data_IF_028364280714
#
_entry.id   IF_028364280714
#
_cell.length_a   1.000
_cell.length_b   1.000
_cell.length_c   1.000
_cell.angle_alpha   90.00
_cell.angle_beta   90.00
_cell.angle_gamma   90.00
#
_symmetry.space_group_name_H-M   'P 1'
#
loop_
_entity.id
_entity.type
_entity.pdbx_description
1 polymer ?
#
# COMPACT_ATOMS: atom_id res chain seq x y z
N UNK A 1 -19.22 -6.67 -1.55
CA UNK A 1 -19.51 -8.01 -1.59
C UNK A 1 -21.57 -7.50 -1.85
N UNK A 2 -21.97 -7.14 -3.13
CA UNK A 2 -23.04 -6.54 -3.80
C UNK A 2 -23.04 -7.44 -5.14
N UNK A 3 -23.85 -8.42 -4.97
CA UNK A 3 -23.43 -8.99 -6.48
C UNK A 3 -25.25 -8.39 -7.51
N UNK A 4 -24.94 -7.65 -8.43
CA UNK A 4 -25.86 -6.65 -9.05
C UNK A 4 -27.01 -8.04 -8.67
N UNK A 5 -28.05 -7.86 -8.47
CA UNK A 5 -29.26 -8.79 -8.53
C UNK A 5 -30.11 -7.76 -9.72
N UNK A 6 -29.70 -8.29 -10.45
CA UNK A 6 -30.72 -8.77 -11.81
C UNK A 6 -31.95 -9.17 -11.29
N UNK A 7 -33.14 -8.76 -11.88
CA UNK A 7 -34.27 -9.13 -11.34
C UNK A 7 -34.74 -10.66 -11.72
N UNK A 8 -33.91 -11.01 -12.95
CA UNK A 8 -34.05 -12.36 -13.30
C UNK A 8 -32.73 -13.23 -13.16
N UNK A 9 -33.15 -14.52 -13.15
CA UNK A 9 -32.32 -15.73 -13.02
C UNK A 9 -31.24 -15.82 -14.27
N UNK A 10 -30.27 -15.41 -14.17
CA UNK A 10 -29.63 -14.78 -15.59
C UNK A 10 -28.98 -16.07 -16.33
N UNK A 11 -28.53 -17.48 -15.35
CA UNK A 11 -28.01 -18.67 -15.52
C UNK A 11 -29.41 -19.58 -16.44
N UNK A 12 -30.56 -19.17 -15.81
CA UNK A 12 -31.92 -19.47 -16.82
C UNK A 12 -31.85 -19.04 -18.40
N UNK A 13 -31.64 -17.55 -18.03
CA UNK A 13 -31.86 -16.70 -19.10
C UNK A 13 -30.76 -17.07 -20.12
N UNK A 14 -29.87 -17.70 -19.74
CA UNK A 14 -28.28 -18.25 -20.92
C UNK A 14 -28.79 -19.29 -21.22
N UNK A 15 -29.59 -20.22 -20.26
CA UNK A 15 -30.17 -21.85 -20.92
C UNK A 15 -31.32 -21.40 -22.21
N UNK A 16 -32.05 -20.58 -21.93
CA UNK A 16 -33.36 -19.90 -22.92
C UNK A 16 -32.34 -19.53 -24.09
N UNK A 17 -31.59 -18.39 -23.86
CA UNK A 17 -30.99 -17.82 -25.37
C UNK A 17 -30.24 -18.82 -26.58
N UNK A 18 -29.37 -20.11 -25.53
CA UNK A 18 -28.91 -21.26 -26.18
C UNK A 18 -30.02 -22.07 -26.69
N UNK A 19 -30.97 -22.01 -26.44
CA UNK A 19 -31.92 -23.25 -26.81
C UNK A 19 -32.99 -22.58 -28.36
N UNK A 20 -33.15 -21.19 -27.98
CA UNK A 20 -33.82 -20.58 -29.11
C UNK A 20 -33.42 -19.58 -30.13
N UNK A 21 -31.80 -19.67 -30.27
CA UNK A 21 -31.33 -19.14 -31.23
C UNK A 21 -31.27 -17.60 -31.07
N UNK A 22 -31.11 -16.79 -30.07
CA UNK A 22 -31.82 -15.63 -29.97
C UNK A 22 -30.05 -15.11 -30.26
N UNK A 23 -29.60 -13.66 -30.66
CA UNK A 23 -28.74 -12.67 -30.90
C UNK A 23 -27.25 -13.36 -29.99
N UNK A 24 -26.45 -12.96 -30.89
CA UNK A 24 -25.06 -13.16 -30.00
C UNK A 24 -24.35 -12.75 -28.87
N UNK A 25 -24.58 -11.64 -29.68
CA UNK A 25 -24.29 -10.20 -28.28
C UNK A 25 -25.26 -10.01 -27.00
N UNK A 26 -26.66 -10.60 -27.32
CA UNK A 26 -27.06 -10.59 -26.09
C UNK A 26 -26.59 -11.90 -25.13
N UNK A 27 -26.40 -13.02 -25.34
CA UNK A 27 -26.02 -14.49 -25.10
C UNK A 27 -24.33 -13.91 -24.08
N UNK A 28 -23.37 -13.21 -25.45
CA UNK A 28 -22.30 -12.76 -24.74
C UNK A 28 -22.21 -11.85 -23.60
N UNK A 29 -23.11 -11.07 -23.74
CA UNK A 29 -23.27 -9.92 -22.73
C UNK A 29 -24.50 -10.47 -21.28
N UNK A 30 -24.98 -11.49 -21.34
CA UNK A 30 -25.47 -12.32 -20.11
C UNK A 30 -24.13 -13.47 -19.70
N UNK A 31 -23.56 -14.14 -20.63
CA UNK A 31 -22.11 -14.72 -19.94
C UNK A 31 -21.04 -14.16 -19.26
N UNK A 32 -20.84 -12.70 -19.57
CA UNK A 32 -19.83 -11.90 -19.43
C UNK A 32 -20.53 -11.21 -17.91
N UNK A 33 -21.90 -11.02 -17.74
CA UNK A 33 -22.47 -10.76 -16.12
C UNK A 33 -22.70 -12.09 -15.52
N UNK A 34 -22.51 -13.45 -15.61
CA UNK A 34 -22.16 -14.65 -14.77
C UNK A 34 -20.79 -14.87 -14.78
N UNK A 35 -19.66 -14.45 -15.08
CA UNK A 35 -18.92 -14.33 -15.50
C UNK A 35 -17.79 -15.67 -15.92
N UNK A 36 -18.81 -16.15 -16.90
CA UNK A 36 -18.03 -17.38 -17.63
C UNK A 36 -17.43 -16.57 -19.07
N UNK A 37 -16.36 -16.02 -18.73
CA UNK A 37 -15.05 -14.99 -19.74
C UNK A 37 -15.26 -16.03 -21.00
N UNK A 38 -14.74 -16.97 -19.83
CA UNK A 38 -13.85 -17.76 -21.51
C UNK A 38 -14.89 -18.65 -22.76
N UNK A 39 -16.00 -19.01 -22.16
CA UNK A 39 -17.09 -19.45 -22.49
C UNK A 39 -17.60 -18.46 -23.67
N UNK A 40 -17.57 -17.35 -23.35
CA UNK A 40 -18.31 -15.90 -23.72
C UNK A 40 -17.54 -15.83 -25.37
N UNK A 41 -16.18 -16.12 -25.19
CA UNK A 41 -14.95 -15.82 -26.32
C UNK A 41 -15.10 -17.06 -27.07
N UNK A 42 -15.68 -18.30 -26.91
CA UNK A 42 -15.73 -19.67 -27.57
C UNK A 42 -16.98 -19.74 -28.18
N UNK A 43 -17.86 -18.80 -28.07
CA UNK A 43 -19.40 -18.84 -28.72
C UNK A 43 -19.12 -17.45 -30.08
N UNK A 44 -18.41 -16.54 -29.31
CA UNK A 44 -18.20 -15.44 -30.36
C UNK A 44 -17.28 -16.12 -31.35
N UNK A 45 -15.97 -17.13 -31.31
CA UNK A 45 -15.20 -17.73 -32.21
C UNK A 45 -16.12 -18.45 -32.56
N UNK A 46 -16.81 -19.67 -32.41
CA UNK A 46 -17.40 -20.52 -33.33
C UNK A 46 -18.24 -19.72 -34.30
N UNK A 47 -18.80 -18.54 -34.45
CA UNK A 47 -19.14 -17.99 -35.28
C UNK A 47 -18.54 -16.86 -36.23
N UNK A 48 -16.98 -17.19 -36.22
CA UNK A 48 -16.17 -16.67 -36.92
C UNK A 48 -15.70 -14.53 -36.67
N UNK A 49 -16.89 -14.20 -35.84
CA UNK A 49 -16.92 -12.88 -35.46
C UNK A 49 -15.92 -12.27 -34.60
N UNK A 50 -14.59 -12.18 -35.12
CA UNK A 50 -13.27 -12.39 -34.51
C UNK A 50 -13.57 -10.30 -34.06
N UNK A 51 -14.53 -9.80 -34.86
CA UNK A 51 -14.27 -8.20 -34.09
C UNK A 51 -15.06 -8.02 -32.88
N UNK A 52 -16.34 -9.07 -32.82
CA UNK A 52 -17.14 -9.22 -31.81
C UNK A 52 -16.52 -9.73 -30.30
N UNK A 53 -15.42 -10.58 -30.60
CA UNK A 53 -14.39 -11.15 -29.77
C UNK A 53 -13.76 -10.43 -28.71
N UNK A 54 -12.86 -9.40 -29.96
CA UNK A 54 -12.40 -8.19 -29.12
C UNK A 54 -12.37 -7.29 -28.65
N UNK A 55 -14.21 -6.49 -28.91
CA UNK A 55 -14.75 -6.12 -28.26
C UNK A 55 -15.25 -6.60 -26.88
N UNK A 56 -15.40 -7.87 -26.78
CA UNK A 56 -15.65 -8.32 -25.39
C UNK A 56 -14.68 -8.81 -24.66
N UNK A 57 -13.67 -9.03 -25.71
CA UNK A 57 -12.37 -9.15 -23.86
C UNK A 57 -11.81 -7.71 -23.84
N UNK A 58 -11.86 -6.68 -24.36
CA UNK A 58 -11.97 -5.03 -23.85
C UNK A 58 -13.03 -5.05 -22.54
N UNK A 59 -14.13 -5.17 -23.09
CA UNK A 59 -15.46 -4.92 -22.13
C UNK A 59 -15.31 -5.68 -20.95
N UNK A 60 -14.33 -7.05 -20.52
CA UNK A 60 -14.38 -7.75 -19.77
C UNK A 60 -12.80 -6.94 -19.38
N UNK A 61 -11.85 -6.68 -19.77
CA UNK A 61 -10.49 -5.94 -19.27
C UNK A 61 -11.16 -4.65 -18.40
N UNK A 62 -12.01 -3.81 -19.13
CA UNK A 62 -12.03 -2.49 -17.96
C UNK A 62 -13.54 -2.90 -16.86
N UNK A 63 -13.77 -3.88 -16.63
CA UNK A 63 -15.25 -4.70 -15.90
C UNK A 63 -14.14 -5.17 -14.94
N UNK A 64 -12.91 -5.37 -14.86
CA UNK A 64 -11.87 -5.99 -14.10
C UNK A 64 -11.44 -4.83 -13.43
N UNK A 65 -10.65 -4.49 -14.37
CA UNK A 65 -9.84 -2.66 -13.97
C UNK A 65 -10.71 -2.28 -12.85
N UNK A 66 -11.92 -2.35 -12.79
CA UNK A 66 -12.73 -1.39 -12.26
C UNK A 66 -12.82 -2.12 -10.53
N UNK A 67 -12.39 -3.02 -10.83
CA UNK A 67 -12.89 -3.89 -9.24
C UNK A 67 -11.46 -4.24 -8.77
N UNK A 68 -10.65 -3.39 -8.09
CA UNK A 68 -9.64 -3.47 -7.42
C UNK A 68 -8.87 -3.84 -6.09
N UNK A 69 -9.72 -5.51 -5.84
CA UNK A 69 -8.76 -6.05 -4.92
C UNK A 69 -8.20 -7.57 -6.18
N UNK A 70 -8.22 -7.77 -6.42
CA UNK A 70 -7.05 -8.39 -7.00
C UNK A 70 -7.08 -8.62 -8.68
N UNK A 71 -5.61 -7.56 -8.77
CA UNK A 71 -5.20 -7.08 -10.07
C UNK A 71 -4.51 -7.91 -10.89
N UNK A 72 -3.74 -8.90 -10.50
CA UNK A 72 -2.90 -9.75 -11.04
C UNK A 72 -3.69 -11.06 -11.99
N UNK A 73 -4.71 -11.89 -10.72
CA UNK A 73 -5.38 -12.81 -11.54
C UNK A 73 -6.43 -12.31 -12.53
N UNK A 74 -6.67 -10.97 -12.61
CA UNK A 74 -7.91 -10.41 -13.36
C UNK A 74 -6.66 -9.88 -14.55
N UNK A 75 -5.64 -9.55 -14.86
CA UNK A 75 -4.62 -9.68 -15.97
C UNK A 75 -4.33 -10.90 -16.39
N UNK A 76 -3.72 -12.23 -15.98
CA UNK A 76 -3.87 -12.97 -16.28
C UNK A 76 -5.22 -14.08 -17.37
N UNK A 77 -6.31 -13.96 -16.35
CA UNK A 77 -7.43 -14.37 -17.16
C UNK A 77 -7.69 -13.59 -18.78
N UNK A 78 -6.98 -12.09 -18.76
CA UNK A 78 -7.34 -11.04 -19.80
C UNK A 78 -6.07 -12.06 -20.84
N UNK A 79 -5.49 -11.97 -20.46
CA UNK A 79 -4.20 -12.99 -20.92
C UNK A 79 -4.74 -14.00 -21.99
N UNK A 80 -5.27 -15.08 -21.07
CA UNK A 80 -5.90 -16.22 -21.45
C UNK A 80 -7.01 -15.70 -22.27
N UNK A 81 -7.63 -15.13 -22.40
CA UNK A 81 -8.82 -15.08 -23.45
C UNK A 81 -8.61 -14.06 -24.68
N UNK A 82 -7.47 -13.39 -24.90
CA UNK A 82 -6.79 -12.83 -26.02
C UNK A 82 -5.63 -13.88 -26.64
N UNK A 83 -4.83 -14.66 -26.06
CA UNK A 83 -4.48 -16.18 -26.24
C UNK A 83 -5.19 -16.51 -27.06
N UNK A 84 -6.81 -17.05 -26.52
CA UNK A 84 -7.42 -17.87 -27.45
C UNK A 84 -8.09 -16.90 -28.59
N UNK A 85 -8.47 -15.58 -28.60
CA UNK A 85 -8.36 -15.16 -29.64
C UNK A 85 -7.16 -15.07 -30.81
N UNK A 86 -5.94 -14.71 -30.38
CA UNK A 86 -5.22 -15.04 -31.42
C UNK A 86 -5.02 -16.11 -31.98
N UNK A 87 -5.00 -17.39 -30.93
CA UNK A 87 -4.79 -18.70 -31.55
C UNK A 87 -5.59 -18.96 -32.46
N UNK A 88 -7.26 -18.58 -32.43
CA UNK A 88 -7.86 -18.52 -33.34
C UNK A 88 -8.01 -18.14 -34.54
N UNK A 89 -7.53 -16.83 -35.12
CA UNK A 89 -7.17 -15.75 -36.14
C UNK A 89 -5.96 -16.67 -36.52
N UNK A 90 -4.85 -17.22 -36.16
CA UNK A 90 -3.91 -17.91 -36.47
C UNK A 90 -4.04 -19.33 -37.16
N UNK A 91 -4.82 -19.62 -36.30
CA UNK A 91 -5.74 -21.07 -37.04
C UNK A 91 -6.82 -20.83 -38.46
N UNK A 92 -7.92 -20.06 -38.16
CA UNK A 92 -8.64 -19.62 -39.25
C UNK A 92 -7.46 -18.77 -40.26
N UNK A 93 -6.31 -18.23 -40.38
CA UNK A 93 -5.35 -17.93 -41.80
C UNK A 93 -4.80 -19.27 -42.24
N UNK A 94 -4.49 -19.98 -41.39
CA UNK A 94 -4.02 -21.40 -41.95
C UNK A 94 -5.00 -22.45 -42.37
N UNK A 95 -5.94 -22.19 -42.40
CA UNK A 95 -6.73 -23.29 -42.44
C UNK A 95 -7.66 -22.59 -44.38
N UNK A 96 -7.61 -21.30 -44.41
CA UNK A 96 -7.89 -20.68 -45.77
C UNK A 96 -6.85 -21.02 -46.52
N UNK A 97 -5.52 -20.91 -46.32
CA UNK A 97 -4.75 -21.18 -47.38
C UNK A 97 -4.26 -22.26 -47.56
N UNK A 98 -4.92 -23.19 -48.95
CA UNK A 98 -4.12 -23.99 -49.25
C UNK A 98 -3.17 -24.28 -50.29
N UNK A 99 -2.16 -24.49 -49.95
CA UNK A 99 -1.01 -24.45 -50.46
C UNK A 99 -0.15 -23.78 -51.70
N UNK A 100 -1.07 -22.75 -52.16
CA UNK A 100 -0.72 -21.70 -53.25
C UNK A 100 -0.04 -20.25 -53.56
N UNK A 101 -0.71 -19.86 -52.48
CA UNK A 101 -0.70 -18.54 -51.97
C UNK A 101 0.13 -17.90 -50.64
N UNK A 102 1.18 -19.18 -50.27
CA UNK A 102 2.07 -18.76 -49.36
C UNK A 102 3.42 -17.82 -49.41
N UNK A 103 3.02 -17.10 -50.32
CA UNK A 103 3.73 -15.69 -50.19
C UNK A 103 3.44 -14.41 -49.56
N UNK A 104 1.96 -14.66 -49.59
CA UNK A 104 1.10 -13.48 -48.82
C UNK A 104 0.84 -14.29 -47.22
N UNK A 105 1.43 -14.94 -46.72
CA UNK A 105 0.82 -14.69 -44.95
C UNK A 105 0.88 -13.38 -44.50
N UNK A 106 -0.07 -12.51 -44.54
CA UNK A 106 -0.16 -11.64 -43.98
C UNK A 106 -0.29 -11.37 -42.26
N UNK A 107 0.90 -11.63 -41.54
CA UNK A 107 0.51 -11.31 -40.61
C UNK A 107 -0.08 -10.23 -39.68
N UNK A 108 -0.14 -9.21 -40.15
CA UNK A 108 -0.39 -7.76 -40.31
C UNK A 108 -1.80 -8.10 -39.38
N UNK A 109 -2.49 -9.16 -39.58
CA UNK A 109 -3.87 -9.12 -38.64
C UNK A 109 -3.36 -9.39 -36.82
N UNK A 110 -2.67 -10.46 -37.26
CA UNK A 110 -1.83 -10.87 -35.62
C UNK A 110 -1.12 -9.80 -34.83
N UNK A 111 -0.27 -9.24 -35.99
CA UNK A 111 0.29 -7.73 -35.26
C UNK A 111 -0.53 -6.69 -34.71
N UNK A 112 -1.96 -6.46 -35.16
CA UNK A 112 -2.44 -5.55 -34.82
C UNK A 112 -3.26 -6.06 -33.73
N UNK A 113 -3.37 -7.32 -33.57
CA UNK A 113 -4.13 -7.85 -32.37
C UNK A 113 -2.95 -7.53 -31.00
N UNK A 114 -1.45 -7.89 -31.66
CA UNK A 114 -0.59 -7.44 -30.56
C UNK A 114 -0.33 -5.88 -30.17
N UNK A 115 -1.11 -5.12 -31.23
CA UNK A 115 -1.03 -3.66 -30.94
C UNK A 115 -2.09 -3.44 -30.48
N UNK A 116 -2.96 -4.31 -30.36
CA UNK A 116 -4.95 -3.64 -29.49
C UNK A 116 -4.33 -3.78 -28.00
N UNK A 117 -3.07 -4.80 -27.60
CA UNK A 117 -3.02 -5.57 -26.65
C UNK A 117 -1.95 -5.93 -26.03
N UNK A 118 -1.47 -4.57 -24.69
CA UNK A 118 -0.39 -4.17 -23.98
C UNK A 118 -0.27 -5.64 -23.25
N UNK A 119 -0.76 -6.86 -23.30
CA UNK A 119 -0.40 -8.14 -22.42
C UNK A 119 -0.21 -9.28 -22.82
N UNK A 120 -0.13 -9.10 -23.95
CA UNK A 120 0.11 -9.64 -25.43
C UNK A 120 1.77 -9.67 -26.23
N UNK A 121 2.52 -10.86 -26.06
CA UNK A 121 3.74 -10.26 -26.47
C UNK A 121 4.37 -10.96 -27.63
N UNK A 122 5.09 -10.89 -28.48
CA UNK A 122 5.11 -11.90 -29.82
C UNK A 122 5.92 -13.07 -29.17
N UNK A 123 6.36 -13.47 -28.32
CA UNK A 123 7.08 -14.88 -27.16
C UNK A 123 5.39 -15.67 -27.15
N UNK A 124 4.07 -15.31 -26.72
CA UNK A 124 3.26 -15.93 -26.78
C UNK A 124 2.45 -16.45 -27.63
N UNK A 125 2.86 -15.73 -28.89
CA UNK A 125 1.75 -16.12 -30.22
C UNK A 125 2.97 -17.13 -30.67
N UNK A 126 4.39 -17.51 -31.00
CA UNK A 126 5.07 -17.48 -31.66
C UNK A 126 4.95 -19.00 -31.99
N UNK A 127 5.02 -19.79 -30.53
CA UNK A 127 4.05 -21.10 -30.82
C UNK A 127 3.23 -21.44 -31.53
N UNK A 128 2.08 -20.94 -31.54
CA UNK A 128 0.86 -21.15 -32.66
C UNK A 128 1.29 -21.10 -34.16
N UNK A 129 2.16 -20.52 -34.71
CA UNK A 129 2.41 -20.41 -35.94
C UNK A 129 3.15 -21.73 -36.67
N UNK A 130 2.89 -22.01 -37.56
CA UNK A 130 2.99 -23.31 -38.67
C UNK A 130 4.59 -23.04 -38.45
N UNK A 131 5.48 -24.00 -38.90
CA UNK A 131 6.39 -24.80 -38.83
C UNK A 131 7.09 -23.77 -40.27
N UNK A 132 6.46 -24.04 -41.55
CA UNK A 132 6.62 -23.32 -42.59
C UNK A 132 6.74 -22.04 -42.88
N UNK A 133 6.09 -21.31 -41.26
CA UNK A 133 6.25 -19.76 -41.59
C UNK A 133 7.98 -19.27 -41.88
N UNK A 134 8.37 -18.72 -42.78
CA UNK A 134 9.14 -17.89 -42.87
C UNK A 134 9.43 -16.05 -41.56
N UNK A 135 10.86 -16.69 -41.18
CA UNK A 135 11.15 -15.65 -39.85
C UNK A 135 11.16 -14.37 -40.28
N UNK A 136 10.98 -13.77 -41.70
CA UNK A 136 11.07 -12.16 -42.27
C UNK A 136 9.59 -11.60 -42.19
N UNK A 137 8.81 -12.37 -42.09
CA UNK A 137 7.53 -11.94 -41.91
C UNK A 137 7.37 -11.93 -40.31
N UNK A 138 8.10 -12.39 -39.28
CA UNK A 138 7.66 -11.98 -38.01
C UNK A 138 9.19 -10.58 -37.45
N UNK A 139 9.84 -10.55 -38.62
CA UNK A 139 11.67 -9.96 -38.18
C UNK A 139 11.11 -8.41 -37.84
N UNK A 140 10.13 -7.49 -38.08
CA UNK A 140 9.71 -6.08 -37.17
C UNK A 140 9.25 -6.49 -35.98
N UNK A 141 8.28 -7.06 -35.94
CA UNK A 141 7.88 -7.51 -34.78
C UNK A 141 8.66 -7.89 -33.84
N UNK A 142 9.38 -8.98 -33.96
CA UNK A 142 10.27 -8.92 -32.99
C UNK A 142 11.58 -7.84 -32.70
N UNK A 143 11.73 -7.24 -33.37
CA UNK A 143 12.89 -5.98 -33.25
C UNK A 143 12.36 -5.58 -32.37
N UNK A 144 10.86 -5.09 -32.88
CA UNK A 144 10.33 -3.73 -31.94
C UNK A 144 10.36 -4.43 -30.99
N UNK A 145 9.87 -5.92 -30.39
CA UNK A 145 9.60 -6.15 -28.77
C UNK A 145 10.81 -6.28 -28.34
N UNK A 146 12.23 -6.23 -29.25
CA UNK A 146 13.30 -6.28 -28.38
C UNK A 146 13.77 -5.26 -27.92
N UNK A 147 13.98 -3.87 -28.75
CA UNK A 147 13.99 -2.80 -28.71
C UNK A 147 13.05 -2.12 -27.59
N UNK A 148 12.23 -2.68 -27.02
CA UNK A 148 11.27 -2.03 -26.24
C UNK A 148 11.48 -2.36 -24.70
N UNK A 149 11.86 -4.32 -25.03
CA UNK A 149 12.55 -4.76 -23.60
C UNK A 149 13.65 -4.11 -23.19
N UNK A 150 14.54 -3.49 -24.13
CA UNK A 150 16.01 -2.99 -24.25
C UNK A 150 15.90 -1.60 -23.50
N UNK A 151 14.57 -0.80 -24.05
CA UNK A 151 14.50 0.55 -23.59
C UNK A 151 13.52 0.22 -22.13
N UNK A 152 13.27 -0.67 -21.36
CA UNK A 152 12.35 -0.71 -20.38
C UNK A 152 13.59 -1.85 -19.43
N UNK A 153 14.93 -2.21 -19.92
CA UNK A 153 15.62 -2.54 -19.12
C UNK A 153 16.55 -0.90 -18.73
N UNK A 154 16.54 -0.50 -19.33
CA UNK A 154 18.16 1.10 -19.21
C UNK A 154 16.37 1.69 -18.34
N UNK A 155 15.53 1.96 -18.56
CA UNK A 155 14.80 2.41 -17.58
C UNK A 155 14.63 2.03 -15.85
N UNK A 156 14.36 0.65 -16.18
CA UNK A 156 14.34 -0.13 -14.98
C UNK A 156 15.80 -0.59 -14.00
N UNK A 157 17.17 0.38 -14.97
CA UNK A 157 18.53 0.44 -14.52
C UNK A 157 18.41 1.80 -13.74
N UNK A 158 17.88 2.92 -14.26
CA UNK A 158 17.83 4.31 -13.98
C UNK A 158 16.61 4.71 -12.73
N UNK A 159 15.89 4.01 -12.49
CA UNK A 159 14.88 3.63 -11.30
C UNK A 159 16.00 2.60 -10.39
N UNK A 160 16.18 2.27 -10.65
CA UNK A 160 17.25 1.14 -9.28
C UNK A 160 18.69 1.80 -8.91
N UNK A 161 19.32 2.88 -9.65
CA UNK A 161 20.25 3.90 -9.89
C UNK A 161 19.72 4.87 -8.53
N UNK A 162 18.91 5.84 -9.21
CA UNK A 162 18.02 6.80 -8.42
C UNK A 162 17.51 5.97 -7.19
N UNK A 163 16.92 4.81 -6.83
CA UNK A 163 16.50 4.27 -5.57
C UNK A 163 17.73 3.93 -4.74
N UNK A 164 18.61 3.91 -5.13
CA UNK A 164 20.00 3.42 -4.35
C UNK A 164 20.53 4.90 -3.86
N UNK A 165 20.86 5.85 -5.20
CA UNK A 165 21.52 7.47 -4.78
C UNK A 165 20.60 7.74 -3.67
N UNK A 166 19.50 7.50 -3.50
CA UNK A 166 18.32 8.68 -2.63
C UNK A 166 18.61 7.27 -1.19
N UNK A 167 18.71 6.26 -1.28
CA UNK A 167 18.82 5.65 -0.05
C UNK A 167 19.97 5.79 0.87
N UNK A 168 21.20 5.95 -0.21
CA UNK A 168 22.94 6.44 0.36
C UNK A 168 22.41 7.89 1.11
N UNK A 169 21.87 8.69 0.01
CA UNK A 169 21.17 10.15 0.62
C UNK A 169 20.38 9.94 1.75
N UNK A 170 19.55 9.17 2.40
CA UNK A 170 18.69 9.26 3.64
C UNK A 170 19.84 8.64 4.29
N UNK A 171 20.73 7.08 4.01
CA UNK A 171 21.65 6.67 5.32
C UNK A 171 22.65 7.69 5.50
N UNK A 172 22.94 8.70 4.92
CA UNK A 172 23.86 10.00 5.10
C UNK A 172 23.20 10.91 5.86
N UNK A 173 22.22 11.09 5.79
CA UNK A 173 21.32 12.46 6.40
C UNK A 173 20.85 11.65 8.24
N UNK A 174 20.86 10.07 8.17
CA UNK A 174 20.31 9.50 10.06
C UNK A 174 21.58 9.19 9.96
N UNK A 175 22.72 9.61 9.43
CA UNK A 175 24.24 9.53 10.49
C UNK A 175 24.90 10.77 10.63
N UNK A 176 24.41 12.14 10.16
CA UNK A 176 24.42 13.25 10.20
C UNK A 176 23.38 13.45 11.13
N UNK A 177 21.93 13.19 11.38
CA UNK A 177 21.45 13.65 12.22
C UNK A 177 21.93 12.50 13.75
N UNK A 178 22.25 11.55 14.09
CA UNK A 178 22.99 10.86 15.10
C UNK A 178 23.87 11.73 16.05
N UNK A 179 25.15 12.57 15.09
CA UNK A 179 25.66 12.89 15.49
C UNK A 179 25.35 14.12 16.09
N UNK A 180 24.44 15.09 15.92
CA UNK A 180 23.97 16.63 16.65
C UNK A 180 24.11 16.41 18.15
N UNK A 181 24.38 17.28 18.67
CA UNK A 181 23.83 17.65 19.74
C UNK A 181 23.92 18.87 20.41
N UNK A 182 22.36 19.60 21.23
CA UNK A 182 22.35 20.68 21.78
C UNK A 182 22.95 20.91 23.01
N UNK A 183 23.43 22.14 23.43
CA UNK A 183 23.55 21.97 24.60
C UNK A 183 22.36 23.01 25.24
N UNK A 184 22.33 22.93 25.88
CA UNK A 184 20.85 23.12 27.12
C UNK A 184 21.58 24.17 28.53
N UNK A 185 21.68 25.03 28.37
CA UNK A 185 21.17 25.61 29.72
C UNK A 185 20.81 25.98 30.98
N UNK A 186 21.08 25.56 31.89
CA UNK A 186 20.49 25.20 33.17
C UNK A 186 19.33 26.28 33.24
N UNK A 187 18.79 27.24 32.54
CA UNK A 187 18.63 28.30 32.91
C UNK A 187 16.97 28.42 31.81
N UNK A 188 17.14 27.42 31.00
CA UNK A 188 16.31 27.20 29.52
C UNK A 188 15.08 27.03 29.53
N UNK A 189 13.89 28.00 29.84
CA UNK A 189 12.76 27.58 29.96
C UNK A 189 12.20 26.44 29.20
N UNK A 190 10.69 25.84 29.93
CA UNK A 190 9.76 25.15 28.86
C UNK A 190 9.26 25.84 28.15
N UNK A 191 8.98 25.74 26.59
CA UNK A 191 7.86 26.50 25.71
C UNK A 191 6.64 26.65 25.91
N UNK A 192 6.27 25.36 27.21
CA UNK A 192 4.69 25.63 27.31
C UNK A 192 4.34 26.10 28.75
N UNK A 193 5.33 26.13 29.80
CA UNK A 193 4.62 26.66 31.13
C UNK A 193 6.01 28.00 31.57
N UNK A 194 6.53 27.94 30.54
CA UNK A 194 8.15 28.83 30.92
C UNK A 194 8.71 28.79 32.40
N UNK A 195 8.78 27.84 32.71
CA UNK A 195 9.47 27.49 34.02
C UNK A 195 10.98 26.51 33.91
N UNK A 196 11.70 26.61 34.29
CA UNK A 196 12.63 25.99 34.14
C UNK A 196 12.90 24.70 34.09
N UNK A 197 13.44 24.19 32.80
CA UNK A 197 13.33 22.84 32.09
C UNK A 197 14.38 22.02 32.58
N UNK A 198 15.12 21.94 33.02
CA UNK A 198 16.22 20.98 33.22
C UNK A 198 15.41 20.61 35.69
N UNK A 199 14.79 20.90 35.94
CA UNK A 199 14.35 20.43 36.97
C UNK A 199 13.59 19.50 37.47
N UNK A 200 12.66 19.16 35.77
CA UNK A 200 11.59 17.82 35.99
C UNK A 200 12.42 16.95 34.60
N UNK A 201 11.96 15.92 34.60
CA UNK A 201 12.00 15.02 33.29
C UNK A 201 11.59 15.62 32.32
N UNK A 202 12.45 16.01 30.70
CA UNK A 202 12.44 16.77 29.82
C UNK A 202 12.96 16.14 28.64
N UNK A 203 11.95 17.18 27.45
CA UNK A 203 12.11 16.32 26.19
C UNK A 203 13.13 17.95 25.40
N UNK A 204 14.43 17.36 24.82
CA UNK A 204 14.70 18.52 23.85
C UNK A 204 14.93 18.26 22.51
N UNK A 205 14.27 18.94 21.52
CA UNK A 205 14.26 18.73 20.08
C UNK A 205 15.85 18.98 19.65
N UNK A 206 16.79 18.59 19.34
CA UNK A 206 18.07 19.33 18.48
C UNK A 206 17.84 20.16 17.21
N UNK A 207 16.84 19.45 17.02
CA UNK A 207 16.66 20.29 15.15
C UNK A 207 16.26 21.59 15.51
N UNK A 208 15.58 22.48 16.54
CA UNK A 208 14.85 23.42 16.31
C UNK A 208 14.99 24.40 17.96
N UNK A 209 15.87 23.36 19.11
CA UNK A 209 16.48 23.42 20.50
C UNK A 209 14.91 23.70 20.96
N UNK A 210 13.91 23.44 20.73
CA UNK A 210 12.65 23.51 21.61
C UNK A 210 12.88 22.77 22.95
N UNK A 211 12.34 23.30 24.08
CA UNK A 211 12.66 22.38 25.27
C UNK A 211 11.49 22.03 26.02
N UNK A 212 10.96 21.36 26.53
CA UNK A 212 9.51 20.58 26.98
C UNK A 212 9.69 19.82 27.96
N UNK A 213 8.61 19.91 29.56
CA UNK A 213 8.28 19.12 30.25
C UNK A 213 7.83 18.12 29.95
N UNK A 214 8.08 16.99 30.20
CA UNK A 214 7.50 15.26 29.92
C UNK A 214 6.41 15.68 29.76
N UNK A 215 5.22 16.49 30.93
CA UNK A 215 4.02 16.24 31.36
C UNK A 215 3.53 17.33 30.45
N UNK A 216 4.05 18.45 30.30
CA UNK A 216 3.39 19.27 29.12
C UNK A 216 3.25 18.69 28.04
N UNK A 217 4.49 18.21 27.43
CA UNK A 217 4.59 17.52 26.22
C UNK A 217 3.35 16.83 26.01
N UNK A 218 2.92 15.70 26.62
CA UNK A 218 2.04 14.95 27.04
C UNK A 218 0.66 15.57 26.99
N UNK A 219 0.52 16.83 27.82
CA UNK A 219 -1.10 17.19 27.55
C UNK A 219 -1.77 17.69 26.40
N UNK A 220 -0.23 18.14 25.50
CA UNK A 220 -0.50 18.96 24.20
C UNK A 220 -0.43 18.26 23.12
N UNK A 221 0.42 16.76 22.97
CA UNK A 221 0.08 15.85 22.07
C UNK A 221 -1.15 14.73 21.87
N UNK A 222 -1.67 14.82 23.12
CA UNK A 222 -3.04 13.53 23.55
C UNK A 222 -4.06 14.48 22.40
N UNK A 223 -4.16 15.91 22.11
CA UNK A 223 -5.16 16.30 21.90
C UNK A 223 -5.06 15.87 20.06
N UNK A 224 -4.13 16.01 19.33
CA UNK A 224 -3.71 15.93 17.90
C UNK A 224 -2.94 13.75 18.02
N UNK A 225 -2.54 13.39 18.97
CA UNK A 225 -3.03 12.01 18.05
C UNK A 225 -3.76 11.10 17.54
N UNK A 226 -3.90 10.32 16.99
CA UNK A 226 -4.47 9.47 16.61
C UNK A 226 -5.06 8.40 17.83
N UNK A 227 -6.55 8.19 17.24
CA UNK A 227 -7.51 7.40 18.43
C UNK A 227 -6.80 6.41 19.04
N UNK A 228 -6.07 5.38 18.14
CA UNK A 228 -5.52 4.26 18.54
C UNK A 228 -4.06 4.49 19.00
N UNK A 229 -3.64 5.40 18.84
CA UNK A 229 -2.13 5.66 19.74
C UNK A 229 -2.43 6.21 20.88
N UNK A 230 -3.75 7.41 20.90
CA UNK A 230 -4.16 7.95 22.14
C UNK A 230 -4.68 7.07 23.35
N UNK A 231 -5.30 5.54 22.70
CA UNK A 231 -5.52 4.46 23.61
C UNK A 231 -4.35 3.64 24.40
N UNK A 232 -3.37 3.05 23.18
CA UNK A 232 -2.01 3.18 23.72
C UNK A 232 -1.33 3.93 24.50
N UNK A 233 -1.14 4.65 24.46
CA UNK A 233 -0.37 5.77 25.35
C UNK A 233 -1.14 5.65 26.69
N UNK A 234 -2.15 5.61 27.02
CA UNK A 234 -2.89 6.03 27.92
C UNK A 234 -2.84 4.52 28.77
N UNK A 235 -2.87 3.73 27.72
CA UNK A 235 -2.27 2.14 28.73
C UNK A 235 -0.72 1.87 29.23
N UNK A 236 -0.13 2.49 27.84
CA UNK A 236 1.47 2.46 28.36
C UNK A 236 1.59 3.35 30.01
N UNK A 237 0.68 4.42 29.68
CA UNK A 237 1.01 5.58 30.80
C UNK A 237 0.29 4.73 32.05
N UNK A 238 -0.51 4.21 32.41
CA UNK A 238 -1.21 3.70 33.73
C UNK A 238 -0.03 2.47 34.03
N UNK A 239 0.36 1.69 32.98
CA UNK A 239 1.46 0.48 33.39
C UNK A 239 2.32 1.41 34.04
N UNK A 240 3.33 1.90 33.23
CA UNK A 240 4.21 2.91 33.83
C UNK A 240 3.85 3.43 35.96
N UNK A 241 2.84 3.95 35.51
CA UNK A 241 2.70 4.14 36.80
C UNK A 241 2.26 3.43 38.04
N UNK A 242 1.65 2.00 37.72
CA UNK A 242 1.29 0.65 38.35
C UNK A 242 2.85 0.30 38.95
N UNK A 243 4.01 0.00 38.01
CA UNK A 243 5.30 -0.17 38.26
C UNK A 243 6.03 0.64 39.23
N UNK A 244 6.14 2.09 38.96
CA UNK A 244 6.73 2.70 39.73
C UNK A 244 5.83 2.98 41.07
N UNK A 245 4.30 2.62 41.40
CA UNK A 245 3.41 2.67 42.45
C UNK A 245 4.39 1.39 43.13
N UNK A 246 4.37 0.22 42.65
CA UNK A 246 4.90 -0.94 43.00
C UNK A 246 6.11 -1.03 43.81
N UNK A 247 7.15 -0.16 42.59
CA UNK A 247 8.56 -0.17 43.26
C UNK A 247 8.78 1.06 44.70
N UNK A 248 7.87 1.60 44.48
CA UNK A 248 7.48 2.71 45.52
C UNK A 248 6.63 2.38 47.17
N UNK A 249 5.89 1.42 47.05
CA UNK A 249 5.23 0.68 48.03
C UNK A 249 5.95 -0.70 48.47
N UNK A 250 7.87 -1.10 47.71
CA UNK A 250 8.06 -1.79 48.59
C UNK A 250 8.85 -1.83 49.64
N UNK A 251 8.19 -2.95 50.30
CA UNK A 251 9.09 -2.64 51.86
C UNK A 251 10.23 -2.28 52.14
N UNK A 252 10.97 -1.32 52.50
CA UNK A 252 12.28 -1.05 52.77
C UNK A 252 12.80 -1.47 54.30
N UNK A 253 12.17 -2.84 54.62
CA UNK A 253 13.02 -3.81 55.91
C UNK A 253 14.05 -4.41 55.50
N UNK A 254 15.04 -3.68 55.22
CA UNK A 254 16.51 -4.43 55.04
C UNK A 254 17.31 -3.87 54.95
N UNK A 255 18.19 -2.32 54.76
CA UNK A 255 18.86 -1.35 55.12
C UNK A 255 19.52 -1.02 56.42
N UNK A 256 19.05 -1.77 57.53
CA UNK A 256 19.57 -1.95 59.43
C UNK A 256 19.52 -3.08 59.39
N UNK A 257 20.80 -4.36 59.23
CA UNK A 257 21.33 -4.65 60.49
C UNK A 257 22.50 -5.77 59.90
N UNK A 258 23.87 -5.18 60.24
CA UNK A 258 24.84 -6.10 60.28
C UNK A 258 23.88 -7.60 60.82
N UNK A 259 24.50 -9.04 60.15
CA UNK A 259 24.89 -10.05 60.70
C UNK A 259 24.76 -10.92 59.38
N UNK A 260 26.33 -11.61 59.00
CA UNK A 260 26.32 -12.90 58.94
C UNK A 260 25.30 -14.16 57.72
N UNK A 261 24.97 -14.73 56.73
CA UNK A 261 25.17 -16.07 56.31
C UNK A 261 24.49 -15.78 55.36
N UNK A 262 24.94 -17.05 54.42
CA UNK A 262 24.65 -17.17 53.19
C UNK A 262 23.19 -17.57 52.21
N UNK A 263 22.86 -16.44 51.68
CA UNK A 263 21.79 -16.91 50.47
C UNK A 263 21.69 -15.47 49.49
N UNK A 264 22.80 -15.59 48.35
CA UNK A 264 22.41 -14.29 47.37
C UNK A 264 21.27 -15.34 46.76
N UNK A 265 21.05 -14.39 45.59
CA UNK A 265 20.28 -14.80 44.58
C UNK A 265 18.72 -14.97 44.63
N UNK A 266 17.95 -14.06 45.29
CA UNK A 266 16.01 -14.51 44.78
C UNK A 266 15.31 -13.20 45.21
N UNK A 267 16.07 -11.82 45.68
CA UNK A 267 15.05 -10.31 45.32
C UNK A 267 15.69 -9.64 44.53
N UNK A 268 17.14 -9.89 44.06
CA UNK A 268 17.70 -8.84 43.02
C UNK A 268 17.10 -8.74 41.84
N UNK A 269 16.63 -10.28 41.30
CA UNK A 269 16.58 -9.79 39.16
C UNK A 269 15.50 -9.95 39.24
N UNK A 270 13.69 -9.79 40.48
CA UNK A 270 12.57 -9.47 40.14
C UNK A 270 12.55 -7.89 40.26
N UNK A 271 13.68 -6.56 40.77
CA UNK A 271 13.55 -5.36 40.74
C UNK A 271 14.27 -4.94 39.65
N UNK A 272 15.55 -5.61 39.39
CA UNK A 272 15.98 -5.49 37.86
C UNK A 272 15.11 -5.78 37.04
N UNK A 273 14.19 -6.81 36.88
CA UNK A 273 12.88 -6.68 35.55
C UNK A 273 12.53 -5.98 35.71
N UNK A 274 11.75 -5.07 36.77
CA UNK A 274 10.66 -4.30 37.12
C UNK A 274 11.50 -2.93 35.98
N UNK A 275 12.74 -2.67 36.74
CA UNK A 275 13.43 -1.64 35.89
C UNK A 275 14.02 -1.47 34.50
N UNK A 276 14.39 -2.25 34.14
CA UNK A 276 14.03 -2.86 32.73
C UNK A 276 12.64 -2.54 32.10
N UNK A 277 11.61 -2.89 32.58
CA UNK A 277 10.45 -3.13 31.88
C UNK A 277 10.03 -1.37 31.95
N UNK A 278 10.17 -0.90 33.28
CA UNK A 278 9.84 0.65 32.84
C UNK A 278 10.90 1.20 32.04
N UNK A 279 12.06 0.95 31.36
CA UNK A 279 12.67 1.40 30.64
C UNK A 279 12.31 1.27 29.25
N UNK A 280 11.88 -0.28 28.80
CA UNK A 280 11.11 -0.03 27.24
C UNK A 280 9.79 0.46 27.52
N UNK A 281 9.31 0.71 28.65
CA UNK A 281 8.16 1.51 28.84
C UNK A 281 8.17 3.01 28.07
N UNK A 282 9.90 3.52 28.67
CA UNK A 282 9.59 4.67 28.54
C UNK A 282 10.15 4.87 26.98
N UNK A 283 10.57 3.93 26.28
CA UNK A 283 11.26 4.35 25.07
C UNK A 283 9.86 3.46 23.95
N UNK A 284 8.79 3.09 24.38
CA UNK A 284 7.61 2.92 23.60
C UNK A 284 6.85 4.60 23.76
N UNK A 285 6.73 5.41 24.96
CA UNK A 285 5.84 6.13 25.36
C UNK A 285 7.27 7.51 24.31
N UNK A 286 8.47 7.41 24.27
CA UNK A 286 9.49 8.14 23.94
C UNK A 286 9.40 7.96 22.02
N UNK A 287 9.02 6.70 21.70
CA UNK A 287 8.61 6.49 20.03
C UNK A 287 7.80 7.27 19.76
N UNK A 288 6.15 7.41 20.75
CA UNK A 288 4.97 7.91 19.94
C UNK A 288 5.23 9.49 20.18
N UNK A 289 6.10 9.99 21.51
CA UNK A 289 5.74 11.65 22.01
C UNK A 289 6.82 12.26 21.19
N UNK A 290 8.07 11.23 21.44
CA UNK A 290 9.86 11.89 20.54
C UNK A 290 9.91 12.47 19.35
N UNK A 291 9.00 11.82 18.65
CA UNK A 291 8.97 11.68 17.16
C UNK A 291 9.26 13.15 16.37
N UNK A 292 8.56 14.24 16.67
CA UNK A 292 8.56 15.17 16.18
C UNK A 292 8.31 16.68 17.73
N UNK A 293 8.85 17.97 17.25
CA UNK A 293 8.35 18.85 17.86
C UNK A 293 7.02 19.32 17.67
N UNK A 294 6.37 19.84 18.93
CA UNK A 294 5.07 20.49 18.81
C UNK A 294 5.06 21.78 17.66
N UNK A 295 5.80 22.95 17.81
CA UNK A 295 5.58 23.79 17.03
C UNK A 295 6.54 24.04 15.98
N UNK A 296 7.27 22.67 15.84
CA UNK A 296 8.64 22.91 14.57
C UNK A 296 8.14 21.80 13.57
N UNK A 297 7.66 20.84 13.69
CA UNK A 297 7.57 19.28 13.20
C UNK A 297 5.84 19.72 12.36
N UNK A 298 6.19 18.63 11.60
CA UNK A 298 4.86 18.35 10.88
C UNK A 298 3.06 18.34 11.41
N UNK A 299 3.08 17.90 12.59
CA UNK A 299 2.06 18.51 13.60
C UNK A 299 1.50 19.67 13.22
N UNK A 300 2.23 20.38 13.28
CA UNK A 300 2.25 22.08 13.31
C UNK A 300 1.56 22.31 11.70
N UNK A 301 1.94 21.92 10.86
CA UNK A 301 1.33 21.75 9.54
C UNK A 301 0.20 21.23 8.75
N UNK A 302 -0.23 20.29 9.60
CA UNK A 302 -1.59 19.61 10.08
C UNK A 302 -2.83 20.27 10.62
N UNK A 303 -2.37 21.16 11.14
CA UNK A 303 -2.98 21.77 12.09
C UNK A 303 -3.30 23.23 11.22
N UNK A 304 -2.93 23.60 10.14
CA UNK A 304 -2.77 24.97 9.60
C UNK A 304 -4.39 25.01 9.15
N UNK A 305 -4.68 24.04 8.85
CA UNK A 305 -5.94 24.13 8.12
C UNK A 305 -6.83 23.76 8.95
N UNK A 306 -6.41 23.54 10.14
CA UNK A 306 -7.86 23.11 11.31
C UNK A 306 -8.29 24.83 11.86
N UNK A 307 -9.81 24.83 12.11
CA UNK A 307 -10.33 25.86 12.27
C UNK A 307 -9.56 26.20 13.85
N UNK A 308 -9.47 27.65 14.45
CA UNK A 308 -8.81 27.40 15.12
C UNK A 308 -10.27 27.47 16.90
N UNK A 309 -11.41 27.31 16.31
CA UNK A 309 -12.36 26.85 16.70
C UNK A 309 -13.06 26.01 16.27
N UNK A 310 -13.46 24.38 16.53
CA UNK A 310 -13.48 22.94 15.78
C UNK A 310 -15.44 23.22 16.42
N UNK A 311 -15.73 23.33 17.24
CA UNK A 311 -17.59 23.69 17.15
C UNK A 311 -18.47 24.84 17.61
N UNK A 312 -19.43 24.81 17.24
CA UNK A 312 -20.34 26.07 17.62
C UNK A 312 -20.31 25.90 18.99
N UNK A 313 -20.10 25.12 20.02
CA UNK A 313 -20.02 25.21 21.44
C UNK A 313 -18.75 25.73 22.02
N UNK A 314 -17.91 25.85 21.12
CA UNK A 314 -16.73 26.62 21.59
C UNK A 314 -17.02 28.38 21.34
N UNK A 315 -17.59 28.60 20.42
CA UNK A 315 -18.05 29.66 20.10
C UNK A 315 -19.35 30.17 20.79
N UNK A 316 -19.90 29.56 21.25
CA UNK A 316 -20.97 30.46 22.54
C UNK A 316 -20.17 30.39 23.93
N UNK A 317 -19.51 29.60 24.16
CA UNK A 317 -18.52 30.15 25.54
C UNK A 317 -17.28 31.16 25.29
N UNK A 318 -16.73 31.26 23.73
CA UNK A 318 -15.87 33.03 24.02
C UNK A 318 -16.74 33.83 23.82
N UNK A 319 -18.21 33.83 23.11
CA UNK A 319 -19.24 34.93 22.98
C UNK A 319 -19.65 35.32 24.68
N UNK A 320 -19.53 33.94 25.37
CA UNK A 320 -19.76 34.64 26.40
C UNK A 320 -18.72 35.17 27.74
N UNK A 321 -17.50 34.88 27.42
CA UNK A 321 -15.95 35.06 28.19
C UNK A 321 -16.19 36.32 27.49
N UNK A 322 -16.09 36.92 26.47
CA UNK A 322 -16.01 38.08 25.53
C UNK A 322 -17.16 39.42 25.97
N UNK A 323 -18.46 39.10 26.30
CA UNK A 323 -19.17 39.65 26.89
C UNK A 323 -20.02 40.50 25.62
N UNK A 324 -20.16 40.03 24.20
CA UNK A 324 -21.00 40.03 23.48
C UNK A 324 -22.52 40.16 23.52
#
# INVERSE_FOLDING_TARGET
MYGTQLPYDVRYAARICLQNNVPLEALVTLLITIGAYEEAIEQTLALDNVQLAKQTAEKIKNKLNSQNHYEHHNQDLVKRLWLKIAKYVINSICSKNDEKTATEFDISMATNILDECSLLKIEDILPYFPEYLTIDHCKSAICQSLEEYNSNIEQLREDMKLATESAEQIRAEIFKTRDRFVLIDSSKPCNICSFPGVQEHFYSFPSCGHLFHHKCLINEIVDYLEPENRKKLDSLLVEMKSIQNHLQNMPVSSFQSKTKYLNENLSVDSSLSLVNRLENLSSQIEALIGFECLFCGNLMVQTIDKPFIDSKLDFDEIIKSYGI
#
